data_IF_545439686152
#
_entry.id   IF_545439686152
#
_cell.length_a   1.000
_cell.length_b   1.000
_cell.length_c   1.000
_cell.angle_alpha   90.00
_cell.angle_beta   90.00
_cell.angle_gamma   90.00
#
_symmetry.space_group_name_H-M   'P 1'
#
loop_
_entity.id
_entity.type
_entity.pdbx_description
1 polymer ?
#
# COMPACT_ATOMS: atom_id res chain seq x y z
N UNK A 1 33.60 -48.32 18.77
CA UNK A 1 32.52 -47.63 18.69
C UNK A 1 32.68 -46.37 19.12
N UNK A 2 33.72 -45.57 18.09
CA UNK A 2 34.00 -44.32 18.78
C UNK A 2 34.32 -43.47 17.27
N UNK A 3 34.15 -44.18 15.86
CA UNK A 3 34.16 -43.51 14.98
C UNK A 3 33.04 -42.82 14.38
N UNK A 4 31.87 -42.97 14.70
CA UNK A 4 30.29 -43.00 14.15
C UNK A 4 29.90 -41.95 14.96
N UNK A 5 30.27 -41.77 16.36
CA UNK A 5 30.44 -40.89 16.95
C UNK A 5 30.35 -39.31 16.51
N UNK A 6 31.94 -39.21 15.55
CA UNK A 6 32.74 -38.43 15.13
C UNK A 6 32.26 -37.76 13.89
N UNK A 7 31.81 -38.51 13.17
CA UNK A 7 31.24 -38.44 12.06
C UNK A 7 29.65 -37.36 12.14
N UNK A 8 28.68 -37.88 13.14
CA UNK A 8 27.86 -36.77 13.66
C UNK A 8 28.19 -35.72 13.92
N UNK A 9 28.88 -35.40 15.08
CA UNK A 9 29.67 -33.66 15.18
C UNK A 9 29.69 -33.33 14.44
N UNK A 10 30.54 -33.62 13.36
CA UNK A 10 30.66 -32.87 12.11
C UNK A 10 29.95 -32.03 11.21
N UNK A 11 29.12 -33.56 11.32
CA UNK A 11 27.54 -32.84 10.33
C UNK A 11 26.52 -31.46 11.11
N UNK A 12 27.11 -31.90 12.69
CA UNK A 12 26.29 -30.75 13.56
C UNK A 12 26.69 -29.66 13.15
N UNK A 13 28.32 -29.36 12.79
CA UNK A 13 28.84 -28.41 12.83
C UNK A 13 28.97 -27.78 11.42
N UNK A 14 28.83 -28.47 10.37
CA UNK A 14 28.06 -28.26 8.76
C UNK A 14 27.03 -27.24 8.98
N UNK A 15 25.91 -27.95 9.68
CA UNK A 15 24.70 -27.35 9.54
C UNK A 15 24.27 -25.77 10.12
N UNK A 16 25.58 -26.03 11.39
CA UNK A 16 25.30 -24.57 12.02
C UNK A 16 26.12 -23.39 11.18
N UNK A 17 27.27 -23.53 10.31
CA UNK A 17 27.48 -22.74 9.72
C UNK A 17 26.61 -21.67 8.71
N UNK A 18 25.88 -23.11 8.01
CA UNK A 18 24.90 -22.79 6.95
C UNK A 18 24.01 -22.06 7.41
N UNK A 19 23.57 -22.10 8.50
CA UNK A 19 22.64 -20.85 9.10
C UNK A 19 22.97 -19.29 9.33
N UNK A 20 24.18 -19.06 9.70
CA UNK A 20 25.11 -18.12 9.69
C UNK A 20 24.70 -17.15 8.76
N UNK A 21 25.28 -17.99 7.56
CA UNK A 21 25.42 -17.01 6.29
C UNK A 21 23.88 -16.55 5.41
N UNK A 22 23.20 -16.87 5.92
CA UNK A 22 21.70 -15.70 5.04
C UNK A 22 21.41 -14.52 6.37
N UNK A 23 22.12 -14.13 6.92
CA UNK A 23 21.64 -12.97 7.48
C UNK A 23 22.31 -11.82 7.04
N UNK A 24 22.25 -11.04 5.70
CA UNK A 24 22.96 -10.12 5.46
C UNK A 24 22.41 -8.97 6.01
N UNK A 25 22.80 -8.22 7.09
CA UNK A 25 22.01 -6.70 7.15
C UNK A 25 22.75 -5.94 6.49
N UNK A 26 22.28 -5.40 5.35
CA UNK A 26 23.03 -3.90 4.84
C UNK A 26 22.45 -3.05 5.07
N UNK A 27 23.69 -2.46 6.09
CA UNK A 27 23.53 -0.91 6.40
C UNK A 27 23.45 0.45 5.43
N UNK A 28 23.52 0.10 4.96
CA UNK A 28 23.66 1.25 3.25
C UNK A 28 22.22 1.36 3.11
N UNK A 29 21.78 0.33 2.85
CA UNK A 29 20.06 0.15 2.18
C UNK A 29 19.59 0.80 3.89
N UNK A 30 19.62 0.06 5.10
CA UNK A 30 18.49 0.80 5.84
C UNK A 30 18.74 2.21 5.83
N UNK A 31 19.74 3.06 5.79
CA UNK A 31 20.34 4.53 5.78
C UNK A 31 19.78 5.08 4.55
N UNK A 32 19.34 4.33 3.38
CA UNK A 32 18.34 4.84 2.31
C UNK A 32 17.35 4.74 2.52
N UNK A 33 16.72 3.67 3.07
CA UNK A 33 15.48 3.67 3.22
C UNK A 33 15.18 4.55 4.28
N UNK A 34 15.89 5.07 5.41
CA UNK A 34 15.54 6.29 6.65
C UNK A 34 15.61 7.90 5.63
N UNK A 35 16.26 8.00 5.31
CA UNK A 35 16.32 8.85 4.50
C UNK A 35 15.17 9.31 3.51
N UNK A 36 14.67 8.45 2.77
CA UNK A 36 13.51 8.17 2.20
C UNK A 36 12.02 8.16 3.13
N UNK A 37 12.31 7.61 4.10
CA UNK A 37 11.00 7.80 5.13
C UNK A 37 11.64 9.15 6.05
N UNK A 38 12.16 9.61 5.84
CA UNK A 38 12.30 11.44 6.24
C UNK A 38 12.09 12.64 5.42
N UNK A 39 12.31 11.93 4.35
CA UNK A 39 12.22 12.70 3.28
C UNK A 39 10.29 13.00 3.07
N UNK A 40 9.79 11.48 2.57
CA UNK A 40 8.60 11.25 2.13
C UNK A 40 7.74 11.90 4.03
N UNK A 41 8.17 12.25 5.21
CA UNK A 41 7.80 12.95 6.15
C UNK A 41 7.71 14.29 5.88
N UNK A 42 8.81 14.83 5.51
CA UNK A 42 9.02 16.35 4.87
C UNK A 42 7.71 16.89 3.66
N UNK A 43 7.78 15.86 2.58
CA UNK A 43 7.12 15.95 1.79
C UNK A 43 5.51 14.95 1.48
N UNK A 44 4.71 15.55 2.25
CA UNK A 44 3.69 14.11 2.43
C UNK A 44 2.93 14.12 1.01
N UNK A 45 3.38 14.73 0.56
CA UNK A 45 2.63 15.04 -1.74
C UNK A 45 3.04 14.19 -2.03
N UNK A 46 2.77 13.34 -3.02
CA UNK A 46 3.27 12.57 -4.36
C UNK A 46 2.00 12.90 -5.34
N UNK A 47 2.56 12.46 -6.25
CA UNK A 47 2.18 11.89 -7.97
C UNK A 47 1.72 10.69 -7.72
N UNK A 48 0.30 10.44 -8.17
CA UNK A 48 -0.24 9.11 -7.34
C UNK A 48 -1.66 8.87 -7.97
N UNK A 49 -2.49 8.26 -7.68
CA UNK A 49 -3.70 7.42 -8.24
C UNK A 49 -4.60 7.70 -6.62
N UNK A 50 -5.70 7.83 -7.34
CA UNK A 50 -7.27 7.83 -6.47
C UNK A 50 -8.17 6.84 -7.50
N UNK A 51 -9.01 6.17 -6.58
CA UNK A 51 -10.47 6.12 -6.90
C UNK A 51 -11.44 6.59 -7.29
N UNK A 52 -12.47 6.77 -8.11
CA UNK A 52 -13.20 8.21 -8.23
C UNK A 52 -14.66 7.36 -8.31
N UNK A 53 -15.30 7.34 -7.14
CA UNK A 53 -16.82 6.86 -7.06
C UNK A 53 -17.72 6.87 -7.57
N UNK A 54 -17.71 8.87 -7.58
CA UNK A 54 -19.14 9.60 -8.12
C UNK A 54 -18.67 10.67 -8.45
N UNK A 55 -19.16 11.42 -9.41
CA UNK A 55 -19.46 12.89 -9.89
C UNK A 55 -20.55 13.55 -9.48
N UNK A 56 -21.03 14.24 -9.11
CA UNK A 56 -22.85 15.17 -9.68
C UNK A 56 -22.90 15.86 -8.94
N UNK A 57 -24.20 16.17 -8.19
CA UNK A 57 -24.83 16.77 -6.75
C UNK A 57 -24.33 16.51 -5.18
N UNK A 58 -24.32 17.50 -4.80
CA UNK A 58 -24.00 17.19 -2.98
C UNK A 58 -24.47 15.90 -2.31
N UNK A 59 -26.14 15.88 -2.69
CA UNK A 59 -26.63 14.97 -1.58
C UNK A 59 -26.49 13.72 -1.89
N UNK A 60 -26.23 13.45 -4.02
CA UNK A 60 -25.60 11.97 -3.61
C UNK A 60 -24.31 12.28 -3.37
N UNK A 61 -23.73 12.89 -3.73
CA UNK A 61 -21.64 12.53 -2.99
C UNK A 61 -21.64 12.11 -1.79
N UNK A 62 -22.60 12.68 -0.89
CA UNK A 62 -22.75 11.96 0.46
C UNK A 62 -23.06 11.29 0.92
N UNK A 63 -24.22 10.27 -0.03
CA UNK A 63 -24.70 9.12 0.13
C UNK A 63 -23.82 8.27 -0.26
N UNK A 64 -22.90 8.71 -1.33
CA UNK A 64 -22.20 7.42 -1.82
C UNK A 64 -20.78 7.38 -1.12
N UNK A 65 -20.32 8.39 -0.40
CA UNK A 65 -19.21 8.83 0.58
C UNK A 65 -19.83 8.25 1.87
N UNK A 66 -21.11 7.78 2.45
CA UNK A 66 -21.55 7.24 3.36
C UNK A 66 -21.22 5.83 3.10
N UNK A 67 -22.29 5.06 2.38
CA UNK A 67 -22.08 3.76 1.85
C UNK A 67 -20.66 3.63 1.62
N UNK A 68 -19.64 3.99 0.88
CA UNK A 68 -18.15 3.50 0.89
C UNK A 68 -17.78 3.08 2.14
N UNK A 69 -17.94 4.35 3.05
CA UNK A 69 -17.22 3.91 4.48
C UNK A 69 -17.72 2.89 5.39
N UNK A 70 -19.54 3.01 5.07
CA UNK A 70 -19.94 1.20 5.66
C UNK A 70 -19.48 0.67 5.26
N UNK A 71 -19.33 0.12 3.54
CA UNK A 71 -18.93 -1.03 3.42
C UNK A 71 -17.49 -1.52 3.41
N UNK A 72 -16.25 -0.51 3.40
CA UNK A 72 -15.05 -0.86 3.13
C UNK A 72 -14.53 -0.34 4.54
N UNK A 73 -15.12 0.25 5.64
CA UNK A 73 -14.46 0.71 6.30
C UNK A 73 -13.31 1.56 6.66
N UNK A 74 -13.12 2.55 5.65
CA UNK A 74 -12.19 3.04 5.19
C UNK A 74 -12.56 4.62 4.57
N UNK A 75 -11.43 5.40 4.82
CA UNK A 75 -11.82 7.16 4.60
C UNK A 75 -11.94 7.09 2.88
N UNK A 76 -13.62 8.34 2.45
CA UNK A 76 -13.95 8.97 1.39
C UNK A 76 -13.59 10.25 1.72
N UNK A 77 -12.67 10.87 0.86
CA UNK A 77 -12.74 12.13 0.31
C UNK A 77 -13.93 12.45 -0.61
N UNK A 78 -14.18 13.79 0.05
CA UNK A 78 -15.24 14.98 -0.74
C UNK A 78 -14.96 15.67 -0.91
N UNK A 79 -14.66 16.68 -2.59
CA UNK A 79 -14.27 17.04 -3.43
C UNK A 79 -15.16 18.14 -4.11
N UNK A 80 -14.97 19.52 -3.98
CA UNK A 80 -16.17 20.20 -4.65
C UNK A 80 -15.63 21.14 -5.93
N UNK A 81 -15.50 20.40 -6.85
CA UNK A 81 -14.86 21.42 -8.05
C UNK A 81 -16.35 21.72 -9.39
N UNK A 82 -16.49 23.48 -8.92
CA UNK A 82 -17.50 23.49 -9.48
C UNK A 82 -17.73 23.34 -10.77
N UNK A 83 -18.95 23.22 -11.46
CA UNK A 83 -20.07 22.88 -10.39
C UNK A 83 -20.81 21.56 -9.47
N UNK A 84 -19.81 20.42 -9.55
CA UNK A 84 -19.81 19.24 -8.90
C UNK A 84 -19.24 18.79 -7.91
N UNK A 85 -19.76 17.97 -7.63
CA UNK A 85 -19.08 16.97 -6.18
C UNK A 85 -18.58 16.23 -6.40
N UNK A 86 -17.49 15.29 -6.30
CA UNK A 86 -16.82 14.24 -6.53
C UNK A 86 -16.47 14.10 -4.86
N UNK A 87 -16.86 12.39 -5.25
CA UNK A 87 -16.80 11.35 -4.41
C UNK A 87 -14.95 10.72 -4.27
N UNK A 88 -13.56 10.54 -3.95
CA UNK A 88 -12.75 9.95 -4.38
C UNK A 88 -11.99 9.14 -2.90
N UNK A 89 -11.32 7.82 -3.13
CA UNK A 89 -11.35 6.72 -1.84
C UNK A 89 -10.01 6.26 -2.37
N UNK A 90 -8.81 6.04 -1.61
CA UNK A 90 -7.31 5.47 -0.92
C UNK A 90 -6.18 6.61 -1.67
N UNK A 91 -5.07 6.06 -2.07
CA UNK A 91 -4.02 6.73 -2.11
C UNK A 91 -2.97 5.61 -2.31
N UNK A 92 -3.13 5.55 -3.63
CA UNK A 92 -2.05 4.55 -4.46
C UNK A 92 -1.05 5.20 -5.49
N UNK A 93 0.20 5.16 -5.30
CA UNK A 93 1.25 5.29 -6.04
C UNK A 93 1.39 4.68 -7.51
N UNK A 94 1.25 3.69 -7.72
CA UNK A 94 1.17 3.24 -8.92
C UNK A 94 -0.17 2.76 -9.24
N UNK A 95 -0.16 2.60 -10.44
CA UNK A 95 -1.81 2.70 -11.59
C UNK A 95 -2.17 1.26 -11.20
N UNK A 96 -0.65 0.10 -11.13
CA UNK A 96 -1.21 -1.21 -10.70
C UNK A 96 -1.88 -1.70 -9.22
N UNK A 97 -1.30 -0.43 -8.34
CA UNK A 97 -2.37 -0.88 -7.16
C UNK A 97 -3.58 -0.20 -6.79
N UNK A 98 -4.00 1.13 -7.55
CA UNK A 98 -5.25 1.37 -7.94
C UNK A 98 -6.26 0.09 -8.72
N UNK A 99 -5.58 -0.15 -9.61
CA UNK A 99 -6.11 -1.17 -10.46
C UNK A 99 -6.95 -2.27 -9.50
N UNK A 100 -5.71 -2.81 -8.79
CA UNK A 100 -6.17 -3.89 -8.03
C UNK A 100 -7.08 -3.46 -7.21
N UNK A 101 -7.19 -2.51 -6.62
CA UNK A 101 -8.06 -1.79 -5.39
C UNK A 101 -9.39 -2.04 -5.97
N UNK A 102 -9.38 -1.14 -7.33
CA UNK A 102 -10.49 -0.91 -8.54
C UNK A 102 -11.40 -2.38 -8.66
N UNK A 103 -10.73 -3.44 -8.25
CA UNK A 103 -11.71 -4.45 -8.86
C UNK A 103 -13.00 -4.87 -7.77
N UNK A 104 -12.18 -5.04 -6.29
CA UNK A 104 -12.71 -4.55 -5.70
C UNK A 104 -14.18 -3.75 -4.85
N UNK A 105 -13.31 -2.99 -5.13
CA UNK A 105 -14.82 -1.46 -5.40
C UNK A 105 -15.42 -1.63 -6.75
N UNK A 106 -15.81 -1.91 -7.74
CA UNK A 106 -16.73 -2.24 -8.87
C UNK A 106 -17.53 -3.29 -7.97
N UNK A 107 -17.08 -4.16 -7.23
CA UNK A 107 -18.42 -4.65 -7.24
C UNK A 107 -19.46 -3.86 -6.44
N UNK A 108 -19.41 -2.92 -5.72
CA UNK A 108 -20.32 -2.04 -5.24
C UNK A 108 -20.89 -0.54 -6.10
N UNK A 109 -19.53 0.04 -6.58
CA UNK A 109 -19.15 0.89 -6.99
C UNK A 109 -18.99 0.47 -8.78
N UNK A 110 -19.73 0.20 -9.34
CA UNK A 110 -19.73 -0.22 -10.89
C UNK A 110 -19.17 0.87 -11.51
N UNK A 111 -19.16 2.25 -11.59
CA UNK A 111 -19.11 3.62 -12.10
C UNK A 111 -17.56 4.10 -11.65
N UNK A 112 -16.83 2.82 -10.98
CA UNK A 112 -15.85 3.35 -10.04
C UNK A 112 -14.81 3.61 -11.62
N UNK A 113 -13.75 4.88 -10.85
CA UNK A 113 -12.64 4.94 -12.18
C UNK A 113 -11.30 5.26 -11.75
N UNK A 114 -10.23 5.12 -11.81
CA UNK A 114 -8.86 5.19 -11.20
C UNK A 114 -8.53 6.90 -12.19
N UNK A 115 -7.77 7.54 -11.27
CA UNK A 115 -7.85 8.82 -11.38
C UNK A 115 -6.00 9.24 -11.18
N UNK A 116 -5.18 10.07 -12.11
CA UNK A 116 -4.00 10.42 -11.33
C UNK A 116 -4.63 11.59 -11.15
N UNK A 117 -3.61 11.76 -9.58
CA UNK A 117 -4.26 13.29 -8.41
C UNK A 117 -2.64 13.36 -7.42
N UNK A 118 -2.80 14.28 -6.92
CA UNK A 118 -1.46 14.35 -6.00
C UNK A 118 -2.45 13.42 -4.50
N UNK A 119 -1.65 12.75 -3.86
CA UNK A 119 -1.95 11.78 -3.23
C UNK A 119 -0.97 12.68 -1.24
N UNK A 120 -1.85 12.02 -0.65
CA UNK A 120 -0.77 12.00 0.37
C UNK A 120 -0.30 10.68 1.48
N UNK A 121 1.04 10.36 1.51
CA UNK A 121 1.75 9.38 1.74
C UNK A 121 1.55 9.19 2.85
#
# INVERSE_FOLDING_TARGET
>A
MKKTTFGFLSILFFLLIGISGMAQENTEINDVLRKKAAYNKKHPEANGFKIQLYNGNETQAYRVRSEYQIEFNKKAELIYEAPEWKVRVGNYLTRLEADRALLEIKKEFSGAIVLETEIKM
#
